data_IF_705910992574
#
_entry.id   IF_705910992574
#
_cell.length_a   1.000
_cell.length_b   1.000
_cell.length_c   1.000
_cell.angle_alpha   90.00
_cell.angle_beta   90.00
_cell.angle_gamma   90.00
#
_symmetry.space_group_name_H-M   'P 1'
#
loop_
_entity.id
_entity.type
_entity.pdbx_description
1 polymer ?
#
# COMPACT_ATOMS: atom_id res chain seq x y z
N UNK A 1 3.15 30.52 -2.09
CA UNK A 1 2.44 29.38 -1.30
C UNK A 1 2.41 28.65 -1.79
N UNK A 2 2.99 26.98 -1.69
CA UNK A 2 2.34 26.18 -2.55
C UNK A 2 1.35 25.47 -1.63
N UNK A 3 0.16 25.43 -2.85
CA UNK A 3 -1.07 25.07 -1.90
C UNK A 3 -0.74 23.66 -1.85
N UNK A 4 -0.96 23.00 -0.94
CA UNK A 4 -1.02 21.61 -0.36
C UNK A 4 -1.83 21.34 -1.11
N UNK A 5 -1.96 20.32 -2.69
CA UNK A 5 -2.72 19.58 -3.44
C UNK A 5 -2.78 18.48 -2.37
N UNK A 6 -3.90 18.49 -1.83
CA UNK A 6 -5.19 17.77 -1.15
C UNK A 6 -4.70 16.40 -1.84
N UNK A 7 -3.77 15.33 -1.24
CA UNK A 7 -2.87 14.08 -1.86
C UNK A 7 -4.17 13.02 -1.98
N UNK A 8 -4.76 13.04 -3.27
CA UNK A 8 -5.64 11.73 -3.24
C UNK A 8 -5.08 10.74 -2.78
N UNK A 9 -3.84 9.89 -2.98
CA UNK A 9 -3.88 8.73 -2.03
C UNK A 9 -3.60 9.15 -0.89
N UNK A 10 -3.59 10.16 0.04
CA UNK A 10 -3.47 10.26 1.67
C UNK A 10 -5.04 10.61 1.74
N UNK A 11 -6.31 10.26 1.36
CA UNK A 11 -7.58 10.62 0.86
C UNK A 11 -7.90 9.05 1.15
N UNK A 12 -7.32 8.33 0.03
CA UNK A 12 -7.44 7.31 -0.21
C UNK A 12 -7.27 6.14 1.50
N UNK A 13 -5.84 6.24 1.18
CA UNK A 13 -5.69 5.80 2.66
C UNK A 13 -6.22 5.90 4.01
N UNK A 14 -6.12 6.77 4.03
CA UNK A 14 -7.27 7.63 5.40
C UNK A 14 -8.69 6.77 5.56
N UNK A 15 -9.45 6.96 4.14
CA UNK A 15 -10.43 6.39 4.16
C UNK A 15 -10.34 4.96 4.06
N UNK A 16 -9.42 4.09 4.26
CA UNK A 16 -9.30 2.97 4.16
C UNK A 16 -8.51 1.85 5.22
N UNK A 17 -7.67 2.85 6.00
CA UNK A 17 -6.86 2.55 7.05
C UNK A 17 -7.63 3.12 8.33
N UNK A 18 -7.83 4.41 8.19
CA UNK A 18 -8.77 4.74 9.66
C UNK A 18 -7.69 5.54 10.41
N UNK A 19 -6.77 5.58 9.54
CA UNK A 19 -5.36 6.22 10.35
C UNK A 19 -5.15 7.83 9.42
N UNK A 20 -4.51 8.49 10.61
CA UNK A 20 -4.30 9.91 9.90
C UNK A 20 -2.66 10.35 10.34
N UNK A 21 -1.77 10.41 9.32
CA UNK A 21 -0.57 10.42 9.20
C UNK A 21 -0.29 11.74 10.00
N UNK A 22 -1.05 12.82 9.94
CA UNK A 22 -0.86 14.02 10.67
C UNK A 22 -0.62 13.78 11.59
N UNK A 23 -0.77 12.71 12.21
CA UNK A 23 -0.37 12.73 14.19
C UNK A 23 0.86 12.12 14.52
N UNK A 24 1.59 11.68 13.27
CA UNK A 24 3.31 11.42 13.61
C UNK A 24 3.73 12.21 13.80
N UNK A 25 4.87 12.72 14.90
CA UNK A 25 6.01 13.56 15.04
C UNK A 25 7.20 12.72 14.52
N UNK A 26 7.29 11.50 14.02
CA UNK A 26 8.81 11.73 13.27
C UNK A 26 9.67 10.38 14.33
N UNK A 27 9.40 10.08 15.44
CA UNK A 27 10.01 9.65 16.49
C UNK A 27 10.85 8.38 16.20
N UNK A 28 10.49 7.62 14.42
CA UNK A 28 10.89 6.58 14.31
C UNK A 28 11.34 5.25 14.81
N UNK A 29 10.30 5.08 16.11
CA UNK A 29 10.33 4.21 16.92
C UNK A 29 10.01 2.59 16.09
N UNK A 30 8.81 3.13 15.58
CA UNK A 30 8.23 2.07 14.23
C UNK A 30 9.17 1.36 13.52
N UNK A 31 10.09 2.13 12.61
CA UNK A 31 11.48 1.92 11.69
C UNK A 31 12.22 0.86 12.34
N UNK A 32 12.73 1.52 14.39
CA UNK A 32 13.64 0.45 14.87
C UNK A 32 13.01 -0.84 15.02
N UNK A 33 11.62 -0.89 15.50
CA UNK A 33 11.33 -1.97 15.70
C UNK A 33 10.82 -3.11 14.35
N UNK A 34 10.76 -2.60 13.42
CA UNK A 34 10.35 -3.23 12.32
C UNK A 34 11.30 -4.49 11.67
N UNK A 35 11.03 -5.82 11.61
CA UNK A 35 11.58 -6.96 11.55
C UNK A 35 12.77 -6.60 10.11
N UNK A 36 11.36 -6.36 8.96
CA UNK A 36 11.96 -6.33 7.72
C UNK A 36 12.73 -4.94 7.29
N UNK A 37 12.93 -3.79 8.29
CA UNK A 37 13.70 -2.78 7.98
C UNK A 37 14.85 -2.77 7.08
N UNK A 38 15.68 -3.72 7.10
CA UNK A 38 16.74 -3.62 6.07
C UNK A 38 16.57 -3.92 4.68
N UNK A 39 15.31 -4.68 4.10
CA UNK A 39 14.90 -4.76 3.06
C UNK A 39 14.07 -3.88 2.36
N UNK A 40 14.27 -3.27 2.99
CA UNK A 40 12.95 -1.83 2.76
C UNK A 40 13.52 -0.23 2.14
N UNK A 41 13.11 0.10 0.91
CA UNK A 41 13.76 1.57 0.31
C UNK A 41 13.62 2.58 0.93
N UNK A 42 11.78 2.36 1.23
CA UNK A 42 11.84 3.85 2.38
C UNK A 42 11.74 2.95 4.13
N UNK A 43 12.07 3.78 4.88
CA UNK A 43 11.68 3.29 6.28
C UNK A 43 10.14 3.73 6.85
N UNK A 44 9.88 2.85 7.57
CA UNK A 44 8.44 2.64 8.18
C UNK A 44 8.08 4.28 8.58
N UNK A 45 8.67 5.32 9.22
CA UNK A 45 8.63 6.19 9.43
C UNK A 45 8.78 7.24 8.77
N UNK A 46 9.54 7.06 7.77
CA UNK A 46 9.98 7.70 5.93
C UNK A 46 8.24 7.78 5.22
N UNK A 47 7.74 6.59 4.61
CA UNK A 47 6.64 6.46 4.57
C UNK A 47 5.32 7.43 4.86
N UNK A 48 5.14 7.28 6.20
CA UNK A 48 4.30 8.70 6.71
C UNK A 48 4.42 9.80 6.79
N UNK A 49 6.12 10.55 6.43
CA UNK A 49 6.53 11.50 6.34
C UNK A 49 6.36 11.77 4.46
N UNK A 50 6.48 10.99 3.98
CA UNK A 50 6.00 11.22 2.55
C UNK A 50 4.58 11.40 2.39
N UNK A 51 3.44 10.98 3.15
CA UNK A 51 2.05 10.99 3.16
C UNK A 51 1.79 12.37 3.81
N UNK A 52 2.37 12.91 4.92
CA UNK A 52 2.72 14.48 5.18
C UNK A 52 2.82 15.48 4.32
N UNK A 53 3.65 14.85 3.43
CA UNK A 53 4.55 16.18 2.50
C UNK A 53 3.70 16.15 1.24
N UNK A 54 2.74 15.04 0.78
CA UNK A 54 2.02 14.60 -0.40
C UNK A 54 3.04 14.39 -1.39
N UNK A 55 4.25 13.58 -1.11
CA UNK A 55 4.64 12.77 -2.04
C UNK A 55 3.94 11.51 -3.07
N UNK A 56 3.27 12.00 -3.52
CA UNK A 56 2.98 10.26 -3.51
C UNK A 56 3.33 9.68 -4.39
N UNK A 57 3.98 10.24 -5.94
CA UNK A 57 4.70 9.82 -7.11
C UNK A 57 5.94 8.61 -6.15
N UNK A 58 7.05 9.13 -5.26
CA UNK A 58 7.97 8.32 -4.20
C UNK A 58 6.99 7.12 -4.12
N UNK A 59 5.92 7.56 -3.41
CA UNK A 59 5.46 5.83 -2.67
C UNK A 59 4.85 4.93 -3.31
N UNK A 60 4.47 5.53 -4.61
CA UNK A 60 4.19 4.64 -6.04
C UNK A 60 5.00 3.84 -7.06
N UNK A 61 6.37 4.09 -6.97
CA UNK A 61 7.61 3.64 -6.78
C UNK A 61 8.11 2.76 -5.88
N UNK A 62 7.75 2.87 -4.57
CA UNK A 62 8.60 2.45 -3.38
C UNK A 62 8.17 1.01 -3.21
N UNK A 63 8.78 -0.22 -2.90
CA UNK A 63 8.88 -1.72 -2.59
C UNK A 63 8.22 -1.42 -1.10
N UNK A 64 8.68 -0.49 -0.14
CA UNK A 64 8.34 -0.93 1.20
C UNK A 64 6.80 -1.59 1.76
N UNK A 65 5.87 -1.08 0.93
CA UNK A 65 4.40 -1.24 1.38
C UNK A 65 4.36 -2.66 0.70
N UNK A 66 5.03 -3.53 -0.05
CA UNK A 66 4.63 -4.90 -0.59
C UNK A 66 5.84 -5.22 0.61
N UNK A 67 6.94 -5.05 1.07
CA UNK A 67 7.44 -5.67 1.83
C UNK A 67 7.33 -5.62 3.16
N UNK A 68 6.24 -4.90 3.48
CA UNK A 68 5.84 -4.82 5.04
C UNK A 68 4.84 -6.49 5.27
N UNK A 69 5.70 -6.87 5.99
CA UNK A 69 4.89 -8.45 6.38
C UNK A 69 3.84 -8.18 7.62
N UNK A 70 3.14 -6.96 7.62
CA UNK A 70 1.92 -6.75 8.36
C UNK A 70 1.87 -7.24 9.99
N UNK A 71 3.57 -7.52 10.40
CA UNK A 71 3.51 -8.46 12.15
C UNK A 71 3.00 -7.17 13.31
N UNK A 72 2.38 -5.78 12.71
CA UNK A 72 1.64 -4.80 13.68
C UNK A 72 2.94 -4.33 14.95
N UNK A 73 4.20 -4.92 14.83
CA UNK A 73 4.98 -4.51 16.01
C UNK A 73 5.48 -2.92 15.81
N UNK A 74 5.01 -2.44 14.57
CA UNK A 74 5.03 -0.67 14.53
C UNK A 74 3.99 -0.01 15.37
N UNK A 75 2.85 -0.81 15.19
CA UNK A 75 1.61 -0.62 16.08
C UNK A 75 1.78 0.12 16.97
N UNK A 76 2.12 -1.59 18.00
CA UNK A 76 2.42 -1.69 19.32
C UNK A 76 2.97 -0.70 20.18
N UNK A 77 4.33 -0.03 19.41
CA UNK A 77 5.60 0.48 19.38
C UNK A 77 5.47 2.13 19.47
N UNK A 78 4.09 2.50 18.42
CA UNK A 78 4.26 3.83 18.19
C UNK A 78 2.95 4.92 19.67
N UNK A 79 3.81 5.65 20.30
CA UNK A 79 3.50 5.92 20.87
C UNK A 79 1.97 7.14 20.93
N UNK A 80 1.85 7.42 19.75
CA UNK A 80 0.85 8.06 18.86
C UNK A 80 -0.63 7.25 18.33
N UNK A 81 -0.74 5.98 19.09
CA UNK A 81 -1.57 4.86 18.39
C UNK A 81 -1.64 4.82 17.21
N UNK A 82 -1.04 5.22 16.36
CA UNK A 82 -1.14 4.88 14.61
C UNK A 82 -1.14 3.39 14.42
N UNK A 83 -1.44 2.90 13.82
CA UNK A 83 -1.56 1.44 13.13
C UNK A 83 -0.99 1.52 11.88
N UNK A 84 0.64 1.60 11.60
CA UNK A 84 1.32 1.96 10.64
C UNK A 84 1.34 0.40 9.80
N UNK A 85 0.66 -0.26 9.93
CA UNK A 85 0.40 -1.30 9.43
C UNK A 85 -0.56 -1.22 8.14
N UNK A 86 -1.91 -1.05 8.98
CA UNK A 86 -3.13 -0.67 8.35
C UNK A 86 -2.70 0.76 7.06
N UNK A 87 -2.23 1.46 7.51
CA UNK A 87 -1.68 2.38 6.57
C UNK A 87 -0.90 1.69 5.51
N UNK A 88 0.08 0.91 5.74
CA UNK A 88 0.78 0.16 4.30
C UNK A 88 -0.45 -0.70 3.80
N UNK A 89 -1.48 -0.88 4.04
CA UNK A 89 -2.26 -1.56 3.21
C UNK A 89 -3.20 -0.78 2.88
N UNK A 90 -3.61 0.52 3.17
CA UNK A 90 -4.24 1.58 2.59
C UNK A 90 -3.15 2.09 1.23
N UNK A 91 -2.26 1.71 1.92
CA UNK A 91 -1.23 2.53 0.70
C UNK A 91 -0.85 1.74 -0.93
N UNK A 92 -1.30 0.40 -0.33
CA UNK A 92 -1.27 -1.25 -1.63
C UNK A 92 -2.63 -0.45 -2.19
N UNK A 93 -3.43 -0.67 -1.35
CA UNK A 93 -4.90 -0.36 -2.18
C UNK A 93 -5.11 0.12 -3.07
N UNK A 94 -4.55 1.82 -2.65
CA UNK A 94 -4.78 2.85 -3.62
C UNK A 94 -3.50 2.92 -4.72
N UNK A 95 -2.32 2.24 -4.68
CA UNK A 95 -1.43 1.76 -5.60
C UNK A 95 -2.15 0.57 -6.52
N UNK A 96 -2.88 -0.28 -6.31
CA UNK A 96 -3.60 -1.01 -7.42
C UNK A 96 -4.93 -0.16 -7.87
N UNK A 97 -5.61 0.38 -7.32
CA UNK A 97 -6.58 0.98 -8.02
C UNK A 97 -6.31 1.94 -8.95
N UNK A 98 -5.00 2.67 -8.66
CA UNK A 98 -4.65 3.56 -9.60
C UNK A 98 -3.72 2.79 -11.15
N UNK A 99 -3.52 1.76 -10.38
CA UNK A 99 -2.91 1.19 -11.86
C UNK A 99 -3.65 -0.11 -12.90
N UNK A 100 -4.65 0.77 -13.53
CA UNK A 100 -5.82 0.18 -14.48
C UNK A 100 -5.30 -0.83 -15.08
N UNK A 101 -3.94 -0.89 -15.50
CA UNK A 101 -3.59 -1.77 -16.73
C UNK A 101 -3.05 -2.81 -15.66
N UNK A 102 -3.69 -3.50 -14.10
CA UNK A 102 -3.32 -4.69 -14.05
C UNK A 102 -5.06 -5.17 -13.96
N UNK A 103 -5.63 -4.58 -14.34
CA UNK A 103 -7.03 -5.79 -14.91
C UNK A 103 -6.46 -6.76 -16.02
N UNK A 104 -6.22 -8.24 -15.47
CA UNK A 104 -6.03 -9.45 -16.41
C UNK A 104 -7.36 -9.71 -16.69
N UNK A 105 -7.60 -10.05 -18.01
CA UNK A 105 -8.95 -10.68 -18.37
C UNK A 105 -8.45 -11.77 -19.47
N UNK A 106 -9.14 -12.88 -19.54
CA UNK A 106 -9.27 -13.62 -20.51
C UNK A 106 -9.05 -13.35 -21.92
N UNK A 107 -8.97 -12.34 -22.34
CA UNK A 107 -7.98 -11.80 -23.67
C UNK A 107 -6.51 -11.43 -23.39
N UNK A 108 -5.66 -11.84 -21.76
CA UNK A 108 -4.12 -11.27 -22.02
C UNK A 108 -3.89 -12.77 -22.18
N UNK A 109 -4.85 -13.83 -21.89
CA UNK A 109 -3.97 -14.96 -21.70
C UNK A 109 -3.94 -16.06 -23.20
N UNK A 110 -2.87 -16.40 -23.48
CA UNK A 110 -2.51 -17.58 -24.72
C UNK A 110 -4.21 -18.47 -25.08
N UNK A 111 -4.47 -18.60 -26.13
CA UNK A 111 -5.26 -19.87 -25.85
C UNK A 111 -5.02 -21.11 -25.56
N UNK A 112 -3.80 -21.50 -25.85
CA UNK A 112 -3.22 -22.70 -25.26
C UNK A 112 -3.00 -22.89 -23.75
N UNK A 113 -3.19 -21.60 -22.76
CA UNK A 113 -3.09 -21.60 -21.15
C UNK A 113 -4.05 -21.70 -21.27
N UNK A 114 -5.76 -21.06 -21.80
CA UNK A 114 -6.75 -20.97 -21.64
C UNK A 114 -7.34 -22.70 -21.17
N UNK A 115 -7.22 -23.31 -22.66
CA UNK A 115 -7.31 -24.61 -22.49
C UNK A 115 -7.03 -25.40 -21.50
N UNK A 116 -5.90 -25.36 -21.08
CA UNK A 116 -4.98 -25.80 -19.93
C UNK A 116 -5.54 -25.71 -18.14
N UNK A 117 -6.24 -24.87 -18.33
CA UNK A 117 -6.63 -23.99 -16.65
C UNK A 117 -7.65 -24.73 -16.84
N UNK A 118 -8.19 -24.95 -15.11
CA UNK A 118 -9.55 -25.41 -14.71
C UNK A 118 -10.42 -23.98 -14.83
N UNK A 119 -11.20 -24.44 -15.73
CA UNK A 119 -12.66 -23.33 -16.01
C UNK A 119 -12.71 -22.81 -14.34
N UNK A 120 -13.30 -23.02 -13.24
CA UNK A 120 -13.07 -22.91 -12.14
C UNK A 120 -12.46 -21.60 -11.42
N UNK A 121 -11.35 -22.01 -11.92
CA UNK A 121 -9.89 -21.24 -11.12
C UNK A 121 -9.87 -20.07 -12.12
N UNK A 122 -10.34 -20.12 -13.54
CA UNK A 122 -10.43 -18.48 -14.54
C UNK A 122 -11.63 -18.22 -14.28
N UNK A 123 -13.03 -18.59 -13.61
CA UNK A 123 -13.91 -17.70 -13.48
C UNK A 123 -13.88 -17.37 -12.09
N UNK A 124 -13.26 -17.94 -10.82
CA UNK A 124 -13.07 -17.33 -9.99
C UNK A 124 -12.27 -15.98 -9.70
N UNK A 125 -10.82 -16.24 -10.41
CA UNK A 125 -9.74 -15.10 -10.95
C UNK A 125 -10.44 -14.13 -11.26
N UNK A 126 -11.05 -14.35 -12.66
CA UNK A 126 -11.54 -12.92 -13.61
C UNK A 126 -12.51 -12.25 -12.53
N UNK A 127 -13.56 -12.73 -11.91
CA UNK A 127 -14.56 -12.40 -11.03
C UNK A 127 -14.19 -11.39 -9.92
N UNK A 128 -12.67 -11.40 -9.31
CA UNK A 128 -12.20 -10.97 -8.61
C UNK A 128 -11.81 -9.44 -8.64
N UNK A 129 -11.23 -9.33 -10.58
CA UNK A 129 -10.55 -8.28 -10.81
C UNK A 129 -11.48 -7.67 -12.09
N UNK A 130 -12.37 -8.06 -12.10
CA UNK A 130 -13.66 -7.57 -12.93
C UNK A 130 -14.81 -6.96 -12.77
N UNK A 131 -14.66 -5.72 -11.70
CA UNK A 131 -15.20 -5.04 -11.47
C UNK A 131 -14.56 -3.57 -11.89
#
# INVERSE_FOLDING_TARGET
MASITKSRMLEEMKLQSGQDPSCCYQCAKCSAACPVTAAMDLLPHQVIRYLQLGLEEELLESRTPWICASCFTCAARCPRDLDLARMMEGIRLAILRRREGNKFGPVDLAPEQLSKLPQQALVSAFRKYNK
#
